data_IF_431983479453
#
_entry.id   IF_431983479453
#
_cell.length_a   1.000
_cell.length_b   1.000
_cell.length_c   1.000
_cell.angle_alpha   90.00
_cell.angle_beta   90.00
_cell.angle_gamma   90.00
#
_symmetry.space_group_name_H-M   'P 1'
#
loop_
_entity.id
_entity.type
_entity.pdbx_description
1 polymer ?
#
# COMPACT_ATOMS: atom_id res chain seq x y z
N UNK A 1 14.76 -6.57 -17.42
CA UNK A 1 13.96 -6.47 -15.95
C UNK A 1 12.38 -6.47 -15.81
N UNK A 2 11.45 -7.09 -15.33
CA UNK A 2 9.87 -7.17 -15.50
C UNK A 2 10.11 -5.47 -14.26
N UNK A 3 9.83 -4.10 -14.82
CA UNK A 3 9.18 -3.90 -13.54
C UNK A 3 7.72 -4.18 -13.10
N UNK A 4 8.25 -5.06 -11.54
CA UNK A 4 6.75 -5.23 -10.81
C UNK A 4 6.43 -4.06 -10.43
N UNK A 5 4.90 -3.81 -11.02
CA UNK A 5 4.17 -2.72 -10.63
C UNK A 5 4.16 -3.27 -9.36
N UNK A 6 4.39 -1.86 -8.31
CA UNK A 6 4.85 -1.34 -7.46
C UNK A 6 3.24 -1.33 -6.50
N UNK A 7 2.33 -1.67 -6.69
CA UNK A 7 0.58 -1.37 -6.51
C UNK A 7 0.08 -2.10 -7.55
N UNK A 8 -1.16 -2.39 -7.31
CA UNK A 8 -2.58 -2.76 -8.10
C UNK A 8 -3.09 -1.63 -8.34
N UNK A 9 -3.49 -1.61 -9.73
CA UNK A 9 -4.96 -0.57 -10.15
C UNK A 9 -5.99 -1.38 -10.11
N UNK A 10 -7.19 -0.68 -9.39
CA UNK A 10 -8.65 -1.11 -9.03
C UNK A 10 -9.73 -0.24 -9.45
N UNK A 11 -11.08 -0.41 -9.96
CA UNK A 11 -11.91 0.16 -10.05
C UNK A 11 -13.26 0.10 -8.84
N UNK A 12 -14.33 0.57 -8.74
CA UNK A 12 -15.12 0.28 -7.42
C UNK A 12 -15.87 -1.00 -7.57
N UNK A 13 -15.88 -1.98 -6.91
CA UNK A 13 -16.32 -3.31 -7.46
C UNK A 13 -15.11 -4.14 -7.19
N UNK A 14 -14.35 -3.74 -7.92
CA UNK A 14 -13.42 -5.18 -8.80
C UNK A 14 -12.73 -6.02 -7.16
N UNK A 15 -12.64 -7.13 -7.56
CA UNK A 15 -12.16 -8.10 -6.63
C UNK A 15 -10.61 -8.53 -7.08
N UNK A 16 -9.55 -8.52 -5.89
CA UNK A 16 -8.50 -9.33 -5.70
C UNK A 16 -7.98 -10.35 -4.91
N UNK A 17 -7.58 -11.19 -5.30
CA UNK A 17 -7.16 -12.21 -3.71
C UNK A 17 -5.51 -11.24 -3.38
N UNK A 18 -6.09 -11.59 -1.98
CA UNK A 18 -4.75 -10.99 -0.99
C UNK A 18 -3.24 -11.16 -1.30
N UNK A 19 -3.20 -12.59 -2.51
CA UNK A 19 -2.25 -13.22 -2.28
C UNK A 19 -1.48 -12.35 -3.76
N UNK A 20 -2.22 -11.54 -4.27
CA UNK A 20 -1.86 -11.01 -5.52
C UNK A 20 -1.32 -9.55 -5.28
N UNK A 21 -1.56 -9.04 -4.18
CA UNK A 21 -1.33 -7.60 -3.67
C UNK A 21 0.04 -7.54 -3.52
N UNK A 22 1.01 -6.38 -4.38
CA UNK A 22 2.64 -6.44 -4.47
C UNK A 22 2.64 -6.21 -2.77
N UNK A 23 3.81 -6.64 -2.68
CA UNK A 23 4.76 -6.46 -1.16
C UNK A 23 5.54 -6.02 -1.54
N UNK A 24 5.97 -4.85 -0.89
CA UNK A 24 7.55 -4.31 -0.75
C UNK A 24 8.28 -4.49 1.06
N UNK A 25 9.19 -3.71 0.59
CA UNK A 25 10.17 -3.55 1.73
C UNK A 25 9.61 -2.63 2.61
N UNK A 26 10.00 -2.06 3.62
CA UNK A 26 8.94 -1.28 4.32
C UNK A 26 9.05 -0.08 3.88
N UNK A 27 10.60 0.39 3.33
CA UNK A 27 11.73 1.61 3.18
C UNK A 27 10.91 1.82 1.60
N UNK A 28 10.32 0.99 0.58
CA UNK A 28 10.01 1.06 -0.92
C UNK A 28 8.46 1.26 -0.41
N UNK A 29 7.69 0.77 0.73
CA UNK A 29 6.43 0.24 1.61
C UNK A 29 6.07 2.36 1.35
N UNK A 30 6.68 3.10 2.87
CA UNK A 30 6.68 4.29 3.01
C UNK A 30 7.32 5.61 1.78
N UNK A 31 8.09 5.05 0.86
CA UNK A 31 8.51 6.06 -0.29
C UNK A 31 7.39 5.92 -0.95
N UNK A 32 6.80 4.57 -1.35
CA UNK A 32 6.05 4.82 -2.34
C UNK A 32 4.25 5.10 -2.08
N UNK A 33 4.23 5.37 -0.78
CA UNK A 33 2.69 5.90 -0.48
C UNK A 33 3.13 7.07 -0.05
N UNK A 34 4.60 7.84 0.40
CA UNK A 34 4.28 9.05 0.16
C UNK A 34 4.20 9.54 -0.86
N UNK A 35 5.33 8.86 -1.59
CA UNK A 35 4.90 9.71 -3.12
C UNK A 35 3.55 9.64 -4.10
N UNK A 36 3.10 8.76 -3.73
CA UNK A 36 1.65 9.04 -4.69
C UNK A 36 0.88 9.46 -3.81
N UNK A 37 0.85 9.79 -2.44
CA UNK A 37 0.38 10.99 -1.82
C UNK A 37 0.63 12.61 -2.43
N UNK A 38 1.81 13.09 -2.57
CA UNK A 38 2.09 14.17 -3.24
C UNK A 38 1.86 14.03 -4.98
N UNK A 39 2.44 13.19 -5.67
CA UNK A 39 2.50 13.39 -7.12
C UNK A 39 0.77 13.16 -7.34
N UNK A 40 0.15 12.60 -7.13
CA UNK A 40 -1.05 12.64 -7.49
C UNK A 40 -2.12 13.27 -7.11
N UNK A 41 -2.68 14.72 -8.02
CA UNK A 41 -3.78 16.13 -7.41
C UNK A 41 -4.93 14.77 -7.23
N UNK A 42 -5.07 15.50 -6.24
CA UNK A 42 -6.53 15.09 -5.30
C UNK A 42 -6.30 13.33 -4.49
N UNK A 43 -5.39 13.11 -4.56
CA UNK A 43 -4.81 11.94 -4.16
C UNK A 43 -4.90 11.78 -2.54
N UNK A 44 -5.75 10.51 -2.03
CA UNK A 44 -5.79 10.64 -0.06
C UNK A 44 -5.51 9.22 0.12
N UNK A 45 -5.24 9.10 1.55
CA UNK A 45 -5.26 7.70 2.21
C UNK A 45 -6.53 7.34 2.33
N UNK A 46 -7.60 6.27 1.81
CA UNK A 46 -8.32 5.91 2.14
C UNK A 46 -8.73 4.66 3.23
N UNK A 47 -7.45 3.92 3.57
CA UNK A 47 -7.67 2.60 4.23
C UNK A 47 -6.16 2.37 4.70
N UNK A 48 -5.53 2.14 5.90
CA UNK A 48 -3.96 1.99 6.15
C UNK A 48 -4.35 0.99 7.91
N UNK A 49 -4.08 -0.52 6.69
CA UNK A 49 -4.72 -1.49 8.20
C UNK A 49 -4.00 -2.79 7.78
N UNK A 50 -3.99 -3.74 9.43
CA UNK A 50 -2.97 -4.93 8.63
C UNK A 50 -3.86 -6.11 9.31
N UNK A 51 -3.72 -7.12 8.36
CA UNK A 51 -4.57 -8.33 8.34
C UNK A 51 -3.63 -9.42 8.62
N UNK A 52 -3.71 -10.66 9.58
CA UNK A 52 -2.71 -11.39 10.18
C UNK A 52 -2.55 -12.24 8.50
N UNK A 53 -1.38 -12.98 8.77
CA UNK A 53 -0.64 -13.68 7.94
C UNK A 53 0.45 -14.73 8.51
N UNK A 54 -0.60 -15.57 9.44
CA UNK A 54 0.10 -16.45 9.83
C UNK A 54 0.55 -16.07 11.23
N UNK A 55 2.11 -16.19 12.34
CA UNK A 55 2.32 -15.15 13.85
C UNK A 55 2.55 -13.92 12.64
N UNK A 56 2.84 -13.51 11.22
CA UNK A 56 2.85 -12.14 10.84
C UNK A 56 1.83 -11.69 10.48
N UNK A 57 1.70 -10.17 10.21
CA UNK A 57 0.59 -9.30 9.61
C UNK A 57 1.33 -9.22 8.05
N UNK A 58 0.11 -8.69 7.45
CA UNK A 58 0.22 -7.90 6.34
C UNK A 58 0.00 -6.69 6.23
N UNK A 59 0.24 -5.28 6.59
CA UNK A 59 -0.03 -4.08 6.09
C UNK A 59 -0.29 -3.45 5.02
N UNK A 60 -1.56 -3.32 4.67
CA UNK A 60 -2.29 -2.89 3.47
C UNK A 60 -2.02 -1.41 3.34
N UNK A 61 -1.83 -0.63 2.90
CA UNK A 61 -2.36 0.74 1.89
C UNK A 61 -3.17 0.84 0.61
N UNK A 62 -4.34 1.67 0.90
CA UNK A 62 -5.07 1.79 -0.21
C UNK A 62 -5.70 3.34 -0.34
N UNK A 63 -4.87 3.76 -1.07
CA UNK A 63 -4.68 5.11 -1.93
C UNK A 63 -5.87 5.38 -2.63
N UNK A 64 -6.98 6.10 -2.97
CA UNK A 64 -7.51 6.58 -3.76
C UNK A 64 -7.13 7.97 -4.48
N UNK A 65 -7.59 7.24 -6.11
CA UNK A 65 -6.92 8.75 -6.80
C UNK A 65 -8.09 9.19 -7.30
N UNK A 66 -8.75 9.90 -6.46
CA UNK A 66 -9.89 10.32 -7.15
C UNK A 66 -10.14 11.01 -8.47
N UNK A 67 -9.02 11.84 -9.49
CA UNK A 67 -8.86 11.81 -10.30
C UNK A 67 -8.91 11.29 -11.23
N UNK A 68 -8.58 9.51 -11.58
CA UNK A 68 -8.32 9.20 -12.13
C UNK A 68 -9.52 7.61 -11.83
N UNK A 69 -10.41 8.03 -10.91
CA UNK A 69 -11.20 6.88 -10.09
C UNK A 69 -10.67 5.17 -10.03
N UNK A 70 -9.68 5.73 -9.38
CA UNK A 70 -9.04 3.87 -9.49
C UNK A 70 -8.33 4.54 -7.75
N UNK A 71 -8.52 2.60 -7.65
CA UNK A 71 -7.49 2.64 -6.04
C UNK A 71 -6.32 1.88 -6.28
N UNK A 72 -5.60 2.49 -5.78
CA UNK A 72 -4.02 2.28 -5.84
C UNK A 72 -3.40 1.47 -4.68
N UNK A 73 -3.02 -0.24 -4.47
CA UNK A 73 -3.15 -1.08 -3.82
C UNK A 73 -1.97 -1.64 -3.58
N UNK A 74 -1.45 -1.75 -2.67
CA UNK A 74 0.37 -2.60 -2.23
C UNK A 74 0.44 -2.30 -0.36
N UNK A 75 1.31 -3.50 0.01
CA UNK A 75 1.35 -3.94 1.24
C UNK A 75 3.50 -4.09 1.66
N UNK A 76 3.14 -4.55 2.54
CA UNK A 76 4.23 -4.71 3.46
C UNK A 76 3.95 -6.14 4.16
N UNK A 77 5.12 -6.72 4.08
CA UNK A 77 4.59 -7.91 5.36
C UNK A 77 5.53 -7.07 6.91
N UNK A 78 4.39 -7.20 8.44
CA UNK A 78 5.32 -6.86 9.15
C UNK A 78 5.62 -8.28 9.72
N UNK A 79 6.66 -8.20 9.66
CA UNK A 79 7.24 -9.38 10.77
C UNK A 79 7.03 -9.00 12.48
N UNK A 80 6.33 -10.38 12.98
CA UNK A 80 6.42 -10.17 14.70
C UNK A 80 7.33 -9.96 15.31
N UNK A 81 8.65 -10.11 15.01
CA UNK A 81 9.64 -9.46 15.41
C UNK A 81 10.09 -8.18 15.47
N UNK A 82 9.46 -6.95 14.58
CA UNK A 82 9.04 -5.80 14.20
C UNK A 82 8.18 -5.00 15.34
N UNK A 83 8.84 -4.22 16.37
CA UNK A 83 8.33 -3.03 17.32
C UNK A 83 8.26 -2.19 16.72
N UNK A 84 8.62 -1.34 16.01
CA UNK A 84 8.12 0.05 15.39
C UNK A 84 8.85 0.32 14.34
N UNK A 85 7.80 1.16 13.26
CA UNK A 85 7.77 1.27 11.99
C UNK A 85 7.75 2.86 12.07
N UNK A 86 8.50 3.39 10.82
CA UNK A 86 8.83 4.64 10.48
C UNK A 86 7.59 5.40 10.18
N UNK A 87 7.45 6.62 10.78
CA UNK A 87 5.76 7.28 10.15
C UNK A 87 5.69 7.51 8.87
N UNK A 88 4.47 7.39 7.90
CA UNK A 88 4.08 7.38 7.12
C UNK A 88 3.65 9.00 6.95
N UNK A 89 3.36 9.92 7.78
CA UNK A 89 3.14 11.36 7.80
C UNK A 89 4.38 12.05 7.93
N UNK A 90 4.72 12.85 7.24
CA UNK A 90 5.72 13.84 7.23
C UNK A 90 5.49 15.56 7.54
N UNK A 91 6.03 16.32 8.32
CA UNK A 91 6.05 17.76 9.02
C UNK A 91 5.79 18.25 7.54
#
# INVERSE_FOLDING_TARGET
MKTQNQYIKLKNGDQILTADIPILSYNDFRVQTIKLLLDFDKAHCSNYFAIPRGIDFQLIVIIADDVNHDFLVFSHQLLSIETALESLTQD
#
